data_IF_511994665792
#
_entry.id   IF_511994665792
#
_cell.length_a   1.000
_cell.length_b   1.000
_cell.length_c   1.000
_cell.angle_alpha   90.00
_cell.angle_beta   90.00
_cell.angle_gamma   90.00
#
_symmetry.space_group_name_H-M   'P 1'
#
loop_
_entity.id
_entity.type
_entity.pdbx_description
1 polymer ?
#
# COMPACT_ATOMS: atom_id res chain seq x y z
N UNK A 1 -20.90 -9.22 -13.69
CA UNK A 1 -20.85 -9.94 -13.11
C UNK A 1 -20.17 -11.31 -13.60
N UNK A 2 -18.86 -11.09 -12.55
CA UNK A 2 -18.18 -12.92 -12.70
C UNK A 2 -18.07 -13.70 -11.87
N UNK A 3 -18.53 -14.96 -12.36
CA UNK A 3 -18.49 -16.22 -11.12
C UNK A 3 -17.55 -16.80 -10.69
N UNK A 4 -16.70 -16.57 -9.67
CA UNK A 4 -15.71 -17.29 -9.90
C UNK A 4 -15.73 -18.69 -8.95
N UNK A 5 -15.87 -20.11 -9.51
CA UNK A 5 -16.00 -21.21 -8.72
C UNK A 5 -14.65 -21.47 -8.43
N UNK A 6 -14.12 -21.54 -7.19
CA UNK A 6 -13.03 -21.73 -6.80
C UNK A 6 -13.24 -23.92 -6.01
N UNK A 7 -12.35 -24.06 -7.56
CA UNK A 7 -11.84 -26.05 -6.58
C UNK A 7 -10.70 -25.86 -6.02
N UNK A 8 -10.82 -27.11 -5.66
CA UNK A 8 -9.87 -27.91 -4.71
C UNK A 8 -9.62 -27.02 -3.65
N UNK A 9 -10.22 -25.79 -2.61
CA UNK A 9 -9.58 -25.12 -1.61
C UNK A 9 -9.30 -26.48 -0.62
N UNK A 10 -8.35 -26.00 0.21
CA UNK A 10 -7.82 -26.69 1.27
C UNK A 10 -8.82 -26.67 2.53
N UNK A 11 -9.68 -27.50 2.97
CA UNK A 11 -10.59 -27.48 4.15
C UNK A 11 -9.64 -26.60 5.31
N UNK A 12 -8.58 -26.39 5.56
CA UNK A 12 -7.62 -26.14 6.62
C UNK A 12 -7.86 -24.22 6.71
N UNK A 13 -7.63 -23.95 4.98
CA UNK A 13 -8.12 -22.84 4.67
C UNK A 13 -9.14 -21.86 4.86
N UNK A 14 -10.10 -23.13 4.35
CA UNK A 14 -11.97 -22.63 4.53
C UNK A 14 -12.27 -22.37 6.10
N UNK A 15 -11.96 -23.00 7.10
CA UNK A 15 -11.94 -22.78 8.35
C UNK A 15 -11.46 -21.51 9.14
N UNK A 16 -10.12 -20.94 8.35
CA UNK A 16 -9.44 -19.68 8.58
C UNK A 16 -10.02 -18.56 8.00
N UNK A 17 -10.69 -18.65 7.14
CA UNK A 17 -11.43 -17.59 6.26
C UNK A 17 -12.65 -17.28 6.92
N UNK A 18 -13.60 -18.64 7.59
CA UNK A 18 -14.45 -18.90 7.88
C UNK A 18 -14.42 -17.90 9.54
N UNK A 19 -13.21 -17.86 10.07
CA UNK A 19 -13.32 -17.61 11.38
C UNK A 19 -12.80 -16.09 11.27
N UNK A 20 -11.97 -15.62 10.13
CA UNK A 20 -11.73 -14.38 9.57
C UNK A 20 -12.94 -13.50 9.13
N UNK A 21 -13.66 -14.02 8.63
CA UNK A 21 -15.00 -13.49 8.15
C UNK A 21 -16.61 -13.22 9.10
N UNK A 22 -15.94 -13.99 10.33
CA UNK A 22 -16.53 -14.10 11.49
C UNK A 22 -16.27 -13.07 12.93
N UNK A 23 -14.94 -12.51 12.67
CA UNK A 23 -14.13 -11.85 12.85
C UNK A 23 -14.79 -10.31 12.76
N UNK A 24 -14.65 -9.80 11.53
CA UNK A 24 -14.83 -9.31 10.38
C UNK A 24 -16.51 -9.00 10.24
N UNK A 25 -17.21 -9.66 10.67
CA UNK A 25 -18.66 -9.15 10.86
C UNK A 25 -19.31 -9.76 9.38
N UNK A 26 -18.84 -10.39 8.39
CA UNK A 26 -18.50 -10.74 6.75
C UNK A 26 -19.50 -12.08 7.03
N UNK A 27 -19.98 -11.70 5.63
CA UNK A 27 -19.98 -13.34 4.96
C UNK A 27 -18.79 -14.08 4.23
N UNK A 28 -18.93 -15.32 4.36
CA UNK A 28 -17.78 -15.88 3.93
C UNK A 28 -17.33 -15.40 2.12
N UNK A 29 -18.04 -14.93 1.29
CA UNK A 29 -18.17 -14.79 -0.13
C UNK A 29 -17.60 -13.24 -0.24
N UNK A 30 -17.70 -12.22 0.99
CA UNK A 30 -17.52 -10.90 0.93
C UNK A 30 -16.21 -10.80 1.12
N UNK A 31 -15.59 -11.87 2.66
CA UNK A 31 -14.31 -11.15 2.97
C UNK A 31 -13.49 -12.15 1.60
N UNK A 32 -13.73 -13.83 0.73
CA UNK A 32 -13.13 -13.62 -0.30
C UNK A 32 -12.84 -12.62 -1.64
N UNK A 33 -14.10 -11.88 -1.58
CA UNK A 33 -13.93 -10.81 -2.52
C UNK A 33 -13.17 -9.40 -2.20
N UNK A 34 -13.06 -9.28 -1.09
CA UNK A 34 -12.14 -8.20 -0.63
C UNK A 34 -10.62 -8.38 -0.31
N UNK A 35 -10.49 -9.76 -0.09
CA UNK A 35 -8.97 -10.35 0.16
C UNK A 35 -8.70 -10.42 -1.74
N UNK A 36 -9.41 -11.40 -2.46
CA UNK A 36 -9.07 -11.21 -3.77
C UNK A 36 -9.02 -9.34 -3.91
N UNK A 37 -9.56 -8.72 -3.78
CA UNK A 37 -9.76 -7.49 -4.57
C UNK A 37 -8.09 -6.66 -3.85
N UNK A 38 -8.04 -7.02 -2.35
CA UNK A 38 -6.45 -6.56 -1.63
C UNK A 38 -5.27 -7.22 -2.59
N UNK A 39 -5.49 -9.04 -3.16
CA UNK A 39 -4.44 -9.34 -3.61
C UNK A 39 -4.50 -8.57 -5.20
N UNK A 40 -5.77 -8.60 -5.79
CA UNK A 40 -5.50 -8.08 -6.95
C UNK A 40 -5.06 -6.46 -6.91
N UNK A 41 -5.31 -5.64 -6.07
CA UNK A 41 -4.73 -4.63 -5.95
C UNK A 41 -2.86 -4.79 -5.26
N UNK A 42 -2.48 -5.49 -4.78
CA UNK A 42 -1.11 -5.66 -4.36
C UNK A 42 -0.53 -6.11 -4.83
N UNK A 43 -0.97 -7.44 -6.33
CA UNK A 43 -0.72 -7.90 -7.17
C UNK A 43 -0.19 -6.99 -8.20
N UNK A 44 -0.99 -5.65 -8.60
CA UNK A 44 -1.08 -4.79 -9.18
C UNK A 44 0.19 -3.95 -8.82
N UNK A 45 0.35 -3.79 -8.03
CA UNK A 45 1.48 -2.88 -7.03
C UNK A 45 2.62 -3.85 -7.56
N UNK A 46 2.15 -4.75 -6.85
CA UNK A 46 4.03 -5.41 -7.49
C UNK A 46 4.65 -5.57 -8.71
N UNK A 47 3.66 -5.26 -9.56
CA UNK A 47 3.40 -5.57 -11.45
C UNK A 47 3.98 -4.06 -11.72
N UNK A 48 3.23 -2.91 -10.74
CA UNK A 48 3.75 -1.63 -10.74
C UNK A 48 4.05 -1.20 -9.03
N UNK A 49 5.50 -2.12 -9.37
CA UNK A 49 6.18 -2.00 -8.16
C UNK A 49 6.91 -0.59 -8.50
N UNK A 50 6.56 0.28 -7.48
CA UNK A 50 6.08 1.62 -7.51
C UNK A 50 7.93 2.11 -7.50
N UNK A 51 8.07 2.20 -9.20
CA UNK A 51 9.45 1.96 -9.66
C UNK A 51 10.79 2.51 -8.06
N UNK A 52 10.83 1.18 -7.92
CA UNK A 52 11.60 1.24 -6.05
C UNK A 52 13.01 1.95 -6.79
N UNK A 53 13.93 1.19 -7.94
CA UNK A 53 14.52 1.71 -8.64
C UNK A 53 14.44 3.70 -8.96
N UNK A 54 13.80 3.85 -9.42
CA UNK A 54 13.15 5.72 -9.95
C UNK A 54 12.97 5.96 -8.17
N UNK A 55 12.30 5.74 -7.14
CA UNK A 55 12.49 6.42 -5.85
C UNK A 55 14.02 6.10 -5.66
N UNK A 56 14.79 5.06 -5.45
CA UNK A 56 15.91 5.48 -5.21
C UNK A 56 17.03 6.27 -5.92
N UNK A 57 16.73 6.04 -6.79
CA UNK A 57 17.44 7.00 -7.92
C UNK A 57 16.72 8.40 -7.86
N UNK A 58 15.64 9.07 -7.02
CA UNK A 58 15.34 10.29 -7.36
C UNK A 58 15.93 10.73 -5.42
N UNK A 59 15.88 9.78 -4.47
CA UNK A 59 16.73 10.07 -3.02
C UNK A 59 18.23 10.16 -3.74
N UNK A 60 18.54 9.43 -4.36
CA UNK A 60 20.49 9.05 -4.67
C UNK A 60 20.68 10.78 -5.13
N UNK A 61 19.64 11.40 -6.48
CA UNK A 61 19.84 13.40 -7.02
C UNK A 61 19.81 14.24 -6.24
N UNK A 62 18.75 13.72 -5.24
CA UNK A 62 18.05 14.55 -4.28
C UNK A 62 19.51 14.52 -3.19
N UNK A 63 19.85 13.51 -2.66
CA UNK A 63 21.05 13.76 -1.65
C UNK A 63 22.49 14.36 -2.58
N UNK A 64 23.29 14.23 -3.49
CA UNK A 64 23.63 14.63 -4.00
C UNK A 64 23.69 16.39 -4.25
N UNK A 65 22.42 16.31 -5.06
CA UNK A 65 21.92 18.26 -4.55
C UNK A 65 22.08 18.62 -3.36
N UNK A 66 21.41 18.16 -2.41
CA UNK A 66 21.77 18.78 -1.47
C UNK A 66 23.01 18.05 -0.19
N UNK A 67 23.87 16.86 -0.42
CA UNK A 67 25.21 16.89 0.05
C UNK A 67 26.11 18.46 0.21
N UNK A 68 26.35 18.91 1.03
CA UNK A 68 27.13 20.38 1.39
C UNK A 68 26.72 21.69 1.79
N UNK A 69 25.50 21.67 0.90
CA UNK A 69 24.61 22.71 1.46
C UNK A 69 23.88 22.82 2.83
N UNK A 70 24.26 23.86 3.17
CA UNK A 70 23.64 24.39 4.85
C UNK A 70 22.41 24.85 4.44
N UNK A 71 21.53 24.56 4.69
CA UNK A 71 20.06 25.45 4.75
C UNK A 71 19.98 26.05 6.01
N UNK A 72 19.72 27.53 6.13
CA UNK A 72 19.56 28.43 7.04
C UNK A 72 18.01 27.89 7.73
N UNK A 73 17.97 27.54 8.91
CA UNK A 73 16.79 26.93 9.58
C UNK A 73 15.54 28.21 9.05
N UNK A 74 14.83 27.31 8.18
CA UNK A 74 13.59 28.02 7.52
C UNK A 74 12.39 29.04 8.73
N UNK A 75 12.42 28.62 10.00
CA UNK A 75 11.70 28.84 11.13
C UNK A 75 11.17 29.96 10.60
N UNK A 76 12.30 30.86 10.91
CA UNK A 76 11.42 32.90 10.40
C UNK A 76 10.69 32.67 9.07
N UNK A 77 11.39 31.99 7.95
CA UNK A 77 10.10 32.57 6.61
C UNK A 77 8.70 31.80 7.07
N UNK A 78 8.67 30.44 7.98
CA UNK A 78 7.45 29.71 7.69
C UNK A 78 6.44 30.75 8.49
N UNK A 79 7.29 31.12 9.85
CA UNK A 79 6.86 32.27 10.55
C UNK A 79 5.84 33.46 10.01
N UNK A 80 6.77 33.96 9.33
CA UNK A 80 6.18 35.08 8.21
C UNK A 80 4.98 34.89 7.32
N UNK A 81 4.85 34.24 6.81
CA UNK A 81 4.22 33.23 6.16
C UNK A 81 3.10 32.76 6.57
N UNK A 82 2.74 32.76 8.06
CA UNK A 82 1.64 32.01 8.99
C UNK A 82 0.76 33.07 9.74
N UNK A 83 1.46 34.43 9.62
CA UNK A 83 1.28 35.39 9.89
C UNK A 83 0.42 36.82 9.09
N UNK A 84 0.70 36.46 7.95
CA UNK A 84 -0.55 37.11 6.65
C UNK A 84 -1.82 36.39 6.58
#
# INVERSE_FOLDING_TARGET
>A
MAQILVENLDPIILEKLETLAKQHGRSLQEELKQILQQAAEKATYYHTGGDMERTRKAVARAQVRYTGKIFSDSTELIREDRER
#
